data_IF_383392458362
#
_entry.id   IF_383392458362
#
_cell.length_a   1.000
_cell.length_b   1.000
_cell.length_c   1.000
_cell.angle_alpha   90.00
_cell.angle_beta   90.00
_cell.angle_gamma   90.00
#
_symmetry.space_group_name_H-M   'P 1'
#
loop_
_entity.id
_entity.type
_entity.pdbx_description
1 polymer ?
#
# COMPACT_ATOMS: atom_id res chain seq x y z
N UNK A 1 10.44 7.70 18.79
CA UNK A 1 9.99 6.79 17.41
C UNK A 1 10.91 7.42 16.18
N UNK A 2 11.02 6.78 15.11
CA UNK A 2 11.64 7.19 14.12
C UNK A 2 10.64 7.57 12.84
N UNK A 3 10.74 8.24 12.02
CA UNK A 3 9.72 8.70 11.19
C UNK A 3 10.70 8.90 9.35
N UNK A 4 10.33 8.23 8.72
CA UNK A 4 10.50 8.19 7.49
C UNK A 4 9.63 8.63 6.09
N UNK A 5 10.02 9.63 5.61
CA UNK A 5 9.18 9.84 4.37
C UNK A 5 10.03 9.97 3.24
N UNK A 6 9.11 9.34 2.09
CA UNK A 6 10.01 9.05 0.58
C UNK A 6 9.29 9.65 -0.34
N UNK A 7 9.56 10.20 -1.47
CA UNK A 7 8.27 10.69 -2.62
C UNK A 7 9.28 10.36 -3.97
N UNK A 8 8.17 10.12 -4.90
CA UNK A 8 8.74 9.38 -5.88
C UNK A 8 7.44 10.36 -7.44
N UNK A 9 8.31 10.17 -8.37
CA UNK A 9 6.81 11.24 -9.40
C UNK A 9 7.53 9.50 -10.15
N UNK A 10 5.88 9.35 -10.98
CA UNK A 10 5.67 7.99 -11.98
C UNK A 10 5.24 8.58 -12.82
N UNK A 11 5.28 8.65 -13.98
CA UNK A 11 5.12 8.56 -15.22
C UNK A 11 3.70 7.90 -16.06
N UNK A 12 3.15 7.64 -14.95
CA UNK A 12 1.67 7.23 -15.18
C UNK A 12 0.77 7.78 -14.74
N UNK A 13 -1.00 7.57 -15.39
CA UNK A 13 -1.87 8.41 -14.27
C UNK A 13 -2.15 8.00 -12.95
N UNK A 14 -2.78 8.42 -12.31
CA UNK A 14 -3.18 7.81 -10.33
C UNK A 14 -3.69 6.95 -10.61
N UNK A 15 -4.26 6.70 -11.32
CA UNK A 15 -5.26 5.35 -10.98
C UNK A 15 -4.33 3.99 -11.73
N UNK A 16 -3.54 4.24 -12.74
CA UNK A 16 -2.53 3.43 -12.86
C UNK A 16 -1.72 2.87 -11.65
N UNK A 17 -1.00 4.10 -10.63
CA UNK A 17 0.16 3.93 -10.29
C UNK A 17 -1.17 3.52 -8.97
N UNK A 18 -2.09 3.80 -8.30
CA UNK A 18 -3.12 3.18 -7.19
C UNK A 18 -3.31 1.52 -7.39
N UNK A 19 -3.88 1.30 -8.68
CA UNK A 19 -4.38 0.12 -8.68
C UNK A 19 -3.54 -0.66 -8.98
N UNK A 20 -1.85 -0.75 -9.84
CA UNK A 20 -0.53 -1.29 -9.02
C UNK A 20 -0.63 -1.41 -7.97
N UNK A 21 -0.47 -0.74 -7.27
CA UNK A 21 0.08 -0.32 -5.52
C UNK A 21 -1.14 -1.63 -4.81
N UNK A 22 -2.24 -1.48 -5.15
CA UNK A 22 -3.04 -2.84 -4.46
C UNK A 22 -3.23 -3.86 -4.82
N UNK A 23 -1.90 -4.24 -5.87
CA UNK A 23 -1.59 -5.71 -6.68
C UNK A 23 -0.80 -6.15 -5.39
N UNK A 24 -1.16 -6.42 -4.05
CA UNK A 24 -0.10 -6.54 -3.02
C UNK A 24 0.85 -7.55 -3.27
N UNK A 25 0.15 -8.75 -3.66
CA UNK A 25 1.10 -10.12 -4.33
C UNK A 25 2.11 -9.90 -5.55
N UNK A 26 2.07 -8.97 -6.19
CA UNK A 26 3.06 -8.40 -7.10
C UNK A 26 4.48 -7.72 -6.44
N UNK A 27 4.24 -7.28 -5.33
CA UNK A 27 5.55 -6.36 -4.24
C UNK A 27 6.81 -7.00 -4.47
N UNK A 28 6.75 -8.53 -4.44
CA UNK A 28 7.98 -9.14 -4.59
C UNK A 28 8.96 -9.41 -6.07
N UNK A 29 8.22 -8.45 -7.12
CA UNK A 29 8.51 -8.51 -8.45
C UNK A 29 9.78 -7.44 -8.36
N UNK A 30 9.24 -6.39 -7.72
CA UNK A 30 9.66 -4.83 -7.70
C UNK A 30 10.60 -3.98 -6.28
N UNK A 31 10.41 -5.17 -5.37
CA UNK A 31 10.42 -4.64 -4.12
C UNK A 31 11.78 -5.87 -3.31
N UNK A 32 12.75 -5.25 -3.13
CA UNK A 32 14.55 -5.99 -2.84
C UNK A 32 13.78 -6.95 -1.65
N UNK A 33 13.33 -6.37 -0.42
CA UNK A 33 12.88 -6.74 0.92
C UNK A 33 12.04 -7.35 0.87
N UNK A 34 11.07 -7.50 0.16
CA UNK A 34 9.59 -8.47 0.07
C UNK A 34 9.50 -9.39 -0.32
N UNK A 35 9.90 -10.92 0.33
CA UNK A 35 9.82 -12.15 -0.34
C UNK A 35 8.66 -12.27 -0.78
N UNK A 36 7.11 -12.13 -0.14
CA UNK A 36 5.89 -12.68 0.05
C UNK A 36 5.33 -11.79 0.78
N UNK A 37 3.99 -11.91 0.26
CA UNK A 37 2.77 -10.92 0.41
C UNK A 37 2.01 -11.45 0.12
N UNK A 38 0.53 -11.81 1.01
CA UNK A 38 -0.57 -12.89 1.24
C UNK A 38 -1.80 -12.00 1.53
N UNK A 39 -2.33 -11.93 1.10
CA UNK A 39 -3.44 -11.26 1.44
C UNK A 39 -4.76 -11.79 2.13
N UNK A 40 -4.93 -11.77 3.58
CA UNK A 40 -5.81 -12.98 4.46
C UNK A 40 -7.26 -12.42 4.01
N UNK A 41 -7.49 -10.85 4.31
CA UNK A 41 -8.55 -10.26 4.05
C UNK A 41 -8.76 -9.05 3.54
N UNK A 42 -9.73 -8.25 3.37
CA UNK A 42 -9.38 -7.02 2.03
C UNK A 42 -9.00 -5.71 2.84
N UNK A 43 -8.66 -6.15 4.41
CA UNK A 43 -7.98 -5.04 5.52
C UNK A 43 -7.02 -5.60 6.16
N UNK A 44 -6.19 -6.95 5.81
CA UNK A 44 -5.40 -7.19 6.39
C UNK A 44 -4.53 -8.27 5.08
N UNK A 45 -3.19 -7.92 5.72
CA UNK A 45 -2.28 -8.66 5.06
C UNK A 45 -0.84 -9.01 5.70
N UNK A 46 -0.16 -10.34 5.17
CA UNK A 46 0.78 -11.00 5.77
C UNK A 46 2.03 -11.04 5.26
N UNK A 47 3.26 -10.25 5.41
CA UNK A 47 4.43 -9.48 4.86
C UNK A 47 5.43 -10.73 5.09
N UNK A 48 6.05 -11.14 4.46
CA UNK A 48 7.54 -12.00 4.89
C UNK A 48 8.02 -10.68 3.94
N UNK A 49 9.56 -10.55 4.55
CA UNK A 49 10.96 -9.60 4.64
C UNK A 49 11.97 -10.53 4.70
N UNK A 50 13.09 -10.50 3.64
CA UNK A 50 14.53 -10.83 4.19
C UNK A 50 15.26 -9.79 3.48
N UNK A 51 16.02 -9.02 3.98
CA UNK A 51 17.35 -7.90 3.79
C UNK A 51 18.54 -8.76 4.31
N UNK A 52 19.49 -9.68 3.72
CA UNK A 52 20.66 -10.00 4.08
C UNK A 52 20.73 -11.24 4.88
N UNK A 53 20.53 -11.06 6.14
CA UNK A 53 20.60 -11.68 7.16
C UNK A 53 19.40 -11.47 7.92
N UNK A 54 18.96 -10.66 8.01
CA UNK A 54 17.77 -10.01 8.68
C UNK A 54 16.39 -10.46 7.99
N UNK A 55 15.63 -11.15 8.59
CA UNK A 55 14.14 -12.53 8.20
C UNK A 55 12.90 -11.48 9.01
N UNK A 56 11.71 -11.62 8.56
CA UNK A 56 10.63 -11.13 9.21
C UNK A 56 9.32 -11.25 8.92
N UNK A 57 8.72 -11.51 9.49
CA UNK A 57 7.22 -11.77 8.84
C UNK A 57 6.32 -11.26 9.83
N UNK A 58 5.27 -10.45 8.92
CA UNK A 58 4.09 -9.35 10.19
C UNK A 58 2.88 -9.51 9.45
N UNK A 59 2.55 -9.33 10.29
CA UNK A 59 0.43 -8.74 9.61
C UNK A 59 0.46 -7.21 9.67
N UNK A 60 -0.27 -6.59 8.53
CA UNK A 60 -0.63 -5.35 8.64
C UNK A 60 -2.01 -5.25 8.25
N UNK A 61 -2.77 -5.02 9.04
CA UNK A 61 -4.32 -4.55 9.22
C UNK A 61 -3.82 -2.73 8.48
N UNK A 62 -5.12 -2.75 6.91
CA UNK A 62 -5.24 -1.54 6.15
C UNK A 62 -6.29 -0.82 7.17
N UNK A 63 -5.86 0.35 7.90
CA UNK A 63 -6.62 1.28 8.56
C UNK A 63 -8.15 1.94 7.27
N UNK A 64 -7.25 2.85 6.77
CA UNK A 64 -7.77 3.24 5.70
C UNK A 64 -7.51 3.64 4.66
N UNK A 65 -8.28 3.29 3.51
CA UNK A 65 -8.18 3.47 1.95
C UNK A 65 -9.47 4.10 0.99
N UNK A 66 -8.62 5.00 0.08
CA UNK A 66 -9.60 5.50 -0.51
C UNK A 66 -8.73 5.74 -2.07
N UNK A 67 -9.59 5.12 -3.22
CA UNK A 67 -9.04 4.85 -4.82
C UNK A 67 -8.44 5.82 -4.74
N UNK A 68 -6.95 6.15 -5.48
CA UNK A 68 -6.28 6.95 -6.11
C UNK A 68 -5.98 8.05 -5.22
N UNK A 69 -6.18 7.62 -4.10
CA UNK A 69 -5.63 9.34 -3.10
C UNK A 69 -4.75 8.58 -2.14
N UNK A 70 -5.25 7.72 -0.75
CA UNK A 70 -4.60 6.96 0.09
C UNK A 70 -4.56 5.87 0.71
N UNK A 71 -3.62 5.03 1.11
CA UNK A 71 -3.66 3.75 1.92
C UNK A 71 -2.90 4.20 3.37
N UNK A 72 -3.65 4.01 4.45
CA UNK A 72 -3.02 3.86 5.62
C UNK A 72 -2.82 2.42 6.37
N UNK A 73 -1.78 1.80 7.02
CA UNK A 73 -1.53 1.23 7.57
C UNK A 73 -1.45 1.26 9.27
N UNK A 74 -1.50 -0.40 9.25
CA UNK A 74 -0.66 -0.59 11.23
C UNK A 74 -0.12 -2.14 10.99
N UNK A 75 0.97 -2.28 11.93
CA UNK A 75 1.60 -3.43 11.67
C UNK A 75 0.52 -4.29 13.41
N UNK A 76 0.34 -5.20 12.49
CA UNK A 76 -0.46 -6.09 14.14
C UNK A 76 0.46 -6.76 14.99
N UNK A 77 1.61 -6.31 15.43
CA UNK A 77 2.64 -6.60 16.34
C UNK A 77 3.21 -5.64 16.77
N UNK A 78 4.29 -6.39 18.16
CA UNK A 78 5.28 -5.61 18.92
C UNK A 78 6.68 -5.18 18.66
N UNK A 79 6.66 -5.51 17.36
CA UNK A 79 8.07 -6.64 16.91
C UNK A 79 8.40 -5.75 15.57
N UNK A 80 9.09 -4.94 14.92
CA UNK A 80 8.76 -3.87 15.38
C UNK A 80 7.39 -3.28 15.26
N UNK A 81 6.51 -2.52 16.38
CA UNK A 81 5.34 -1.83 15.52
C UNK A 81 5.39 -0.90 14.93
N UNK A 82 5.06 -0.86 13.67
CA UNK A 82 4.72 0.62 12.35
C UNK A 82 4.03 0.75 12.15
N UNK A 83 3.60 2.03 11.43
CA UNK A 83 2.64 2.55 11.16
C UNK A 83 3.24 3.29 9.47
N UNK A 84 2.36 3.28 8.41
CA UNK A 84 2.92 3.93 7.65
C UNK A 84 1.09 4.95 6.73
N UNK A 85 1.41 5.47 5.66
CA UNK A 85 0.66 5.82 4.50
C UNK A 85 1.37 5.96 3.24
N UNK A 86 0.58 5.47 2.11
CA UNK A 86 1.13 6.06 1.13
C UNK A 86 -0.17 6.75 0.62
N UNK A 87 0.42 8.38 -0.28
CA UNK A 87 -0.62 9.31 -0.41
C UNK A 87 -0.19 8.81 -1.95
N UNK A 88 -1.29 8.90 -3.12
CA UNK A 88 -1.13 9.30 -4.26
C UNK A 88 -1.63 10.81 -4.51
N UNK A 89 -0.94 11.57 -5.60
CA UNK A 89 -1.12 13.24 -6.32
C UNK A 89 -1.12 13.17 -7.63
N UNK A 90 -2.23 13.62 -8.23
CA UNK A 90 -1.95 13.57 -9.91
C UNK A 90 -1.14 14.74 -9.98
N UNK A 91 -0.27 14.75 -10.71
CA UNK A 91 0.89 16.06 -10.86
C UNK A 91 0.54 16.15 -12.38
N UNK A 92 -0.16 15.47 -13.37
CA UNK A 92 -0.72 15.26 -14.76
C UNK A 92 -1.57 14.58 -15.24
N UNK A 93 -1.93 14.60 -16.29
CA UNK A 93 -2.57 13.27 -16.96
C UNK A 93 -1.80 12.09 -17.20
N UNK A 94 -1.15 12.04 -16.95
CA UNK A 94 0.26 10.82 -17.50
C UNK A 94 1.29 10.86 -16.41
N UNK A 95 0.71 11.68 -14.95
CA UNK A 95 2.13 11.24 -14.18
C UNK A 95 1.42 11.75 -12.93
N UNK A 96 2.02 11.12 -11.72
CA UNK A 96 1.87 10.63 -10.79
C UNK A 96 2.86 10.64 -9.81
N UNK A 97 2.53 11.75 -8.28
CA UNK A 97 3.33 11.80 -7.39
C UNK A 97 2.85 10.47 -6.33
N UNK A 98 3.85 10.16 -5.43
CA UNK A 98 3.78 9.02 -4.62
C UNK A 98 4.67 9.15 -3.14
N UNK A 99 4.22 9.35 -2.24
CA UNK A 99 4.68 9.39 -1.13
C UNK A 99 4.46 8.38 0.09
N UNK A 100 5.40 7.78 0.43
CA UNK A 100 5.23 6.88 1.69
C UNK A 100 5.90 7.91 2.75
N UNK A 101 5.11 7.60 4.05
CA UNK A 101 5.34 7.79 5.16
C UNK A 101 5.61 7.13 6.31
N UNK A 102 6.67 6.55 7.07
CA UNK A 102 6.59 5.26 7.71
C UNK A 102 6.81 6.25 9.09
N UNK A 103 6.38 5.72 10.20
CA UNK A 103 6.76 5.70 11.71
C UNK A 103 7.05 4.10 12.60
N UNK A 104 8.43 3.94 12.63
CA UNK A 104 8.55 2.69 13.58
C UNK A 104 8.85 3.10 14.54
N UNK A 105 8.21 2.39 15.94
CA UNK A 105 8.56 2.74 17.03
C UNK A 105 10.14 1.86 17.33
N UNK A 106 10.73 2.62 18.12
CA UNK A 106 12.22 2.59 18.24
C UNK A 106 11.75 1.05 19.39
N UNK A 107 12.67 0.36 19.55
CA UNK A 107 12.98 -1.12 20.57
C UNK A 107 13.38 0.06 21.64
N UNK A 108 12.59 -0.55 23.07
CA UNK A 108 13.80 0.20 23.97
C UNK A 108 15.01 -0.05 24.42
N UNK A 109 15.67 0.83 25.36
CA UNK A 109 16.99 1.49 25.43
C UNK A 109 18.06 0.66 25.83
N UNK A 110 18.12 -0.74 25.11
CA UNK A 110 19.46 -1.81 25.03
C UNK A 110 19.43 -2.33 23.32
N UNK A 111 20.46 -1.66 23.20
CA UNK A 111 21.30 -2.29 22.23
C UNK A 111 20.99 -2.05 20.52
N UNK A 112 21.88 -1.63 19.93
CA UNK A 112 21.79 -2.02 18.09
C UNK A 112 21.29 -1.36 17.25
N UNK A 113 20.24 0.17 17.59
CA UNK A 113 19.83 0.46 15.90
C UNK A 113 20.13 2.03 16.56
N UNK A 114 21.08 2.51 16.55
CA UNK A 114 21.66 3.92 16.69
C UNK A 114 21.63 4.51 15.25
N UNK A 115 21.92 3.35 14.11
CA UNK A 115 21.55 3.50 13.09
C UNK A 115 20.21 3.34 11.78
N UNK A 116 19.22 2.69 12.31
CA UNK A 116 18.11 2.63 11.65
C UNK A 116 17.38 3.75 10.51
N UNK A 117 17.45 4.71 10.98
CA UNK A 117 16.79 5.20 10.70
C UNK A 117 16.84 5.72 9.48
N UNK A 118 18.56 6.08 8.99
CA UNK A 118 18.84 6.51 7.67
C UNK A 118 19.04 5.19 6.96
N UNK A 119 19.26 4.28 7.48
CA UNK A 119 19.05 2.65 6.86
C UNK A 119 17.53 2.60 6.23
N UNK A 120 16.64 2.75 6.87
CA UNK A 120 15.34 2.90 6.35
C UNK A 120 14.83 3.78 5.38
N UNK A 121 15.49 4.74 5.56
CA UNK A 121 14.91 5.64 4.89
C UNK A 121 15.75 5.52 3.28
N UNK A 122 17.08 5.07 3.27
CA UNK A 122 17.60 4.60 2.23
C UNK A 122 16.61 2.95 1.52
N UNK A 123 16.07 2.38 2.35
CA UNK A 123 15.25 0.86 1.18
C UNK A 123 14.13 1.16 1.10
N UNK A 124 13.61 2.58 1.77
CA UNK A 124 11.96 2.53 1.27
C UNK A 124 12.07 3.48 0.23
N UNK A 125 13.17 4.29 -0.27
CA UNK A 125 13.66 5.29 -1.33
C UNK A 125 13.70 4.39 -2.32
N UNK A 126 14.82 3.29 -2.24
CA UNK A 126 15.15 2.39 -3.11
C UNK A 126 13.42 1.30 -3.61
N UNK A 127 13.16 0.86 -2.65
CA UNK A 127 11.56 0.00 -2.92
C UNK A 127 11.01 1.21 -3.82
N UNK A 128 10.59 2.14 -3.16
CA UNK A 128 9.95 3.60 -4.14
C UNK A 128 10.17 3.39 -6.08
N UNK A 129 11.86 3.90 -5.97
CA UNK A 129 12.32 3.54 -7.04
C UNK A 129 12.24 2.46 -8.07
N UNK A 130 11.99 1.28 -7.13
CA UNK A 130 11.73 -0.05 -7.60
C UNK A 130 10.39 -0.58 -8.59
N UNK A 131 9.70 0.56 -7.47
CA UNK A 131 8.19 0.18 -8.39
C UNK A 131 8.00 1.78 -9.39
N UNK A 132 8.52 2.48 -8.91
CA UNK A 132 8.71 3.33 -10.34
C UNK A 132 8.82 2.56 -11.50
N UNK A 133 10.29 1.93 -11.82
CA UNK A 133 10.59 1.15 -12.56
C UNK A 133 9.94 0.21 -13.48
N UNK A 134 9.09 -0.57 -12.12
CA UNK A 134 8.08 -1.79 -12.39
C UNK A 134 6.86 -1.50 -13.32
N UNK A 135 6.16 -0.10 -12.88
CA UNK A 135 4.75 0.49 -13.09
C UNK A 135 4.95 1.13 -14.73
N UNK A 136 5.89 2.17 -14.44
CA UNK A 136 6.45 2.63 -15.79
C UNK A 136 7.04 1.88 -16.82
N UNK A 137 7.84 0.44 -16.39
CA UNK A 137 8.16 -0.86 -17.56
C UNK A 137 6.99 -1.57 -18.20
N UNK A 138 6.06 -1.75 -17.18
CA UNK A 138 4.68 -2.34 -17.53
C UNK A 138 3.88 -1.56 -18.41
N UNK A 139 3.81 0.30 -18.35
CA UNK A 139 2.83 0.77 -18.83
C UNK A 139 1.12 0.81 -18.41
N UNK A 140 0.82 -0.23 -18.08
CA UNK A 140 -0.54 -0.57 -17.35
C UNK A 140 -0.49 -1.08 -15.94
N UNK A 141 -1.62 -1.35 -15.39
CA UNK A 141 -1.79 -1.87 -14.19
C UNK A 141 -2.36 -3.08 -14.36
N UNK A 142 -1.63 -4.17 -13.62
CA UNK A 142 -1.65 -5.49 -13.73
C UNK A 142 -3.24 -6.32 -13.03
N UNK A 143 -3.66 -5.52 -12.39
CA UNK A 143 -5.63 -5.43 -11.92
C UNK A 143 -5.65 -4.39 -10.95
N UNK A 144 -6.81 -4.31 -10.54
CA UNK A 144 -7.52 -3.23 -9.51
C UNK A 144 -7.80 -3.94 -8.38
N UNK A 145 -7.60 -3.29 -7.36
CA UNK A 145 -8.50 -3.68 -5.84
C UNK A 145 -9.09 -2.00 -5.34
N UNK A 146 -10.08 -1.81 -5.48
CA UNK A 146 -10.71 -0.47 -5.24
C UNK A 146 -11.72 -0.39 -4.25
N UNK A 147 -11.68 -1.02 -3.55
CA UNK A 147 -12.58 -1.43 -2.14
C UNK A 147 -12.30 0.06 -1.29
N UNK A 148 -12.83 0.67 -1.05
CA UNK A 148 -12.77 2.16 0.38
C UNK A 148 -12.85 1.26 1.72
N UNK A 149 -11.53 1.74 2.31
CA UNK A 149 -12.19 1.15 3.70
C UNK A 149 -11.95 2.35 4.99
N UNK A 150 -12.82 1.93 5.45
CA UNK A 150 -12.74 3.70 6.84
C UNK A 150 -12.39 2.45 8.55
N UNK A 151 -11.67 2.67 8.93
CA UNK A 151 -11.79 1.52 10.68
C UNK A 151 -11.33 0.77 10.35
N UNK A 152 -11.09 0.39 9.55
CA UNK A 152 -10.40 -1.61 8.96
C UNK A 152 -11.55 -1.76 8.72
N UNK A 153 -12.57 -1.57 8.13
CA UNK A 153 -13.53 -2.06 7.51
C UNK A 153 -13.63 -1.70 5.76
N UNK A 154 -13.97 -2.99 5.22
CA UNK A 154 -14.55 -2.94 4.11
C UNK A 154 -16.11 -1.32 3.65
N UNK A 155 -15.90 -0.49 3.50
CA UNK A 155 -17.08 -0.02 2.82
C UNK A 155 -17.78 -0.54 1.83
N UNK A 156 -18.68 -1.22 1.58
CA UNK A 156 -19.31 -1.47 0.58
C UNK A 156 -20.08 -0.30 -0.13
N UNK A 157 -19.84 -0.10 -1.29
CA UNK A 157 -20.23 0.60 -1.96
C UNK A 157 -21.64 0.54 -2.49
N UNK A 158 -22.38 0.93 -1.95
CA UNK A 158 -24.07 0.95 -2.21
C UNK A 158 -24.36 1.35 -3.28
N UNK A 159 -23.47 0.73 -4.64
CA UNK A 159 -23.80 0.97 -6.17
C UNK A 159 -24.59 -0.29 -6.29
N UNK A 160 -25.30 -1.33 -5.73
CA UNK A 160 -25.84 -2.57 -6.02
C UNK A 160 -27.41 -2.68 -5.42
N UNK A 161 -27.81 -1.39 -4.95
CA UNK A 161 -29.34 -1.14 -5.00
C UNK A 161 -30.07 -0.49 -5.52
N UNK A 162 -29.81 0.16 -6.77
CA UNK A 162 -30.55 0.50 -8.15
C UNK A 162 -30.78 -0.03 -9.00
N UNK A 163 -30.93 -1.52 -9.48
CA UNK A 163 -31.33 -2.30 -10.36
C UNK A 163 -32.14 -3.26 -10.11
N UNK A 164 -33.02 -3.42 -9.24
CA UNK A 164 -34.73 -3.44 -9.43
C UNK A 164 -35.46 -2.36 -9.62
N UNK A 165 -35.33 -2.41 -11.40
CA UNK A 165 -36.54 -2.33 -12.52
C UNK A 165 -37.27 -3.36 -12.19
N UNK A 166 -38.48 -3.31 -11.68
CA UNK A 166 -39.65 -4.05 -11.59
C UNK A 166 -40.25 -3.51 -12.47
N UNK A 167 -40.81 -3.96 -13.63
CA UNK A 167 -41.23 -3.12 -14.88
C UNK A 167 -43.29 -3.62 -14.47
N UNK A 168 -43.66 -2.29 -13.89
CA UNK A 168 -45.32 -2.16 -13.74
C UNK A 168 -45.80 -2.73 -15.32
N UNK A 169 -45.98 -3.87 -15.78
CA UNK A 169 -46.84 -3.80 -16.65
C UNK A 169 -48.38 -3.39 -16.60
N UNK A 170 -49.06 -2.83 -17.42
CA UNK A 170 -50.48 -2.32 -17.02
C UNK A 170 -51.38 -3.43 -17.70
N UNK A 171 -52.05 -3.80 -16.39
CA UNK A 171 -53.31 -5.01 -16.97
C UNK A 171 -54.49 -3.64 -17.60
N UNK A 172 -54.81 -4.24 -18.74
CA UNK A 172 -56.29 -3.70 -19.36
C UNK A 172 -57.31 -3.97 -18.73
#
# INVERSE_FOLDING_TARGET
MHSVEETVEIAVPVRTAYNQWTQFKSFPRFMTTVRKVDQIKPSLTSWTLALGPVHGVFEAEIVEQEPDSHLVWRSLGQRPAHRGEVVFETMAVDRTRVTVRMEIAARGATGLLAGVPKVAGRVVRGELRGFKEYIEGLGAESGAWRGTIRNGRLRRTHEERQASGVPCWPVG
#
